data_IF_847800462474
#
_entry.id   IF_847800462474
#
_cell.length_a   1.000
_cell.length_b   1.000
_cell.length_c   1.000
_cell.angle_alpha   90.00
_cell.angle_beta   90.00
_cell.angle_gamma   90.00
#
_symmetry.space_group_name_H-M   'P 1'
#
loop_
_entity.id
_entity.type
_entity.pdbx_description
1 polymer ?
#
# COMPACT_ATOMS: atom_id res chain seq x y z
N UNK A 1 -4.54 -50.41 21.46
CA UNK A 1 -5.71 -50.12 20.14
C UNK A 1 -6.46 -49.19 21.12
N UNK A 2 -6.75 -48.59 22.36
CA UNK A 2 -7.49 -47.62 22.76
C UNK A 2 -6.43 -45.99 23.04
N UNK A 3 -5.65 -46.35 23.54
CA UNK A 3 -4.45 -45.34 23.59
C UNK A 3 -3.99 -43.71 22.45
N UNK A 4 -3.96 -45.31 21.86
CA UNK A 4 -3.56 -44.60 20.04
C UNK A 4 -4.73 -43.34 19.51
N UNK A 5 -6.26 -44.13 20.05
CA UNK A 5 -6.87 -42.90 19.67
C UNK A 5 -6.76 -41.54 20.15
N UNK A 6 -6.52 -41.63 21.76
CA UNK A 6 -6.76 -40.71 22.51
C UNK A 6 -5.26 -39.63 21.80
N UNK A 7 -4.20 -40.37 21.63
CA UNK A 7 -3.46 -39.23 21.42
C UNK A 7 -3.61 -38.65 19.64
N UNK A 8 -4.44 -38.98 18.94
CA UNK A 8 -4.54 -38.42 17.75
C UNK A 8 -5.59 -37.47 18.16
N UNK A 9 -6.73 -37.81 19.04
CA UNK A 9 -7.40 -36.87 19.26
C UNK A 9 -6.78 -35.42 19.73
N UNK A 10 -5.67 -35.53 20.72
CA UNK A 10 -4.56 -34.23 21.39
C UNK A 10 -4.40 -33.59 19.43
N UNK A 11 -3.52 -34.01 19.41
CA UNK A 11 -2.94 -33.33 18.13
C UNK A 11 -3.80 -32.76 17.06
N UNK A 12 -5.12 -33.16 16.96
CA UNK A 12 -6.02 -32.62 15.76
C UNK A 12 -6.18 -30.97 16.80
N UNK A 13 -6.22 -31.34 18.09
CA UNK A 13 -6.85 -29.71 18.74
C UNK A 13 -5.74 -28.70 18.94
N UNK A 14 -4.83 -29.44 18.78
CA UNK A 14 -3.77 -28.12 18.85
C UNK A 14 -3.02 -27.36 17.57
N UNK A 15 -3.84 -27.70 16.31
CA UNK A 15 -3.74 -26.89 15.03
C UNK A 15 -4.63 -25.64 14.41
N UNK A 16 -5.00 -24.82 16.06
CA UNK A 16 -5.79 -23.93 15.96
C UNK A 16 -5.80 -22.24 15.99
N UNK A 17 -4.39 -22.25 16.30
CA UNK A 17 -3.83 -20.62 16.49
C UNK A 17 -3.52 -19.64 15.57
N UNK A 18 -4.50 -19.43 15.08
CA UNK A 18 -4.34 -18.12 14.12
C UNK A 18 -3.76 -16.92 14.93
N UNK A 19 -2.44 -16.70 15.15
CA UNK A 19 -1.88 -15.57 15.42
C UNK A 19 -2.10 -14.30 14.27
N UNK A 20 -3.25 -13.95 13.80
CA UNK A 20 -2.85 -12.72 13.32
C UNK A 20 -2.64 -11.66 13.46
N UNK A 21 -1.33 -11.42 13.25
CA UNK A 21 -0.49 -10.26 13.32
C UNK A 21 -1.12 -8.81 13.00
N UNK A 22 -1.04 -7.62 13.41
CA UNK A 22 -1.88 -6.69 13.32
C UNK A 22 -0.55 -6.01 12.24
N UNK A 23 -0.85 -5.80 10.82
CA UNK A 23 -0.12 -4.88 9.91
C UNK A 23 -0.63 -3.81 9.06
N UNK A 24 0.26 -2.85 9.50
CA UNK A 24 0.12 -1.46 8.81
C UNK A 24 -0.13 -1.45 7.57
N UNK A 25 -1.27 -1.21 6.99
CA UNK A 25 -1.94 -1.57 5.54
C UNK A 25 -1.20 -0.31 4.63
N UNK A 26 -1.81 1.00 4.66
CA UNK A 26 -0.96 2.30 4.29
C UNK A 26 -0.71 3.36 5.46
N UNK A 27 0.18 4.49 4.90
CA UNK A 27 0.42 5.74 5.47
C UNK A 27 -0.04 7.13 4.94
N UNK A 28 -1.00 7.38 5.47
CA UNK A 28 -0.98 9.01 5.29
C UNK A 28 0.32 9.70 5.10
N UNK A 29 0.55 10.33 3.38
CA UNK A 29 1.62 11.67 3.57
C UNK A 29 1.64 12.53 3.37
N UNK A 30 -0.09 12.66 3.00
CA UNK A 30 -0.19 14.69 3.03
C UNK A 30 -1.87 14.61 3.15
N UNK A 31 -2.32 15.43 4.08
CA UNK A 31 -3.82 15.88 4.16
C UNK A 31 -3.91 17.31 3.44
N UNK A 32 -5.30 17.06 3.30
CA UNK A 32 -5.65 18.49 1.95
C UNK A 32 -7.39 18.60 2.56
N UNK A 33 -6.99 20.03 3.00
CA UNK A 33 -8.53 20.20 3.43
C UNK A 33 -9.32 19.10 4.14
N UNK A 34 -10.30 18.41 3.61
CA UNK A 34 -11.10 17.40 4.17
C UNK A 34 -10.63 16.19 3.87
N UNK A 35 -9.65 16.36 3.00
CA UNK A 35 -8.80 14.49 2.01
C UNK A 35 -7.84 14.21 2.73
N UNK A 36 -7.49 13.38 2.58
CA UNK A 36 -6.33 12.13 2.90
C UNK A 36 -5.57 11.85 1.45
N UNK A 37 -4.07 12.21 1.06
CA UNK A 37 -3.17 11.21 0.18
C UNK A 37 -2.43 10.26 0.97
N UNK A 38 -2.75 9.14 0.25
CA UNK A 38 -2.17 8.22 1.09
C UNK A 38 -0.60 7.79 0.37
N UNK A 39 0.35 7.03 0.89
CA UNK A 39 1.72 7.14 0.12
C UNK A 39 1.89 5.90 -0.70
N UNK A 40 0.60 4.78 -0.95
CA UNK A 40 0.24 3.79 -1.91
C UNK A 40 0.15 4.63 -3.35
N UNK A 41 -0.87 5.71 -3.29
CA UNK A 41 -0.70 6.70 -4.57
C UNK A 41 -0.16 7.76 -5.10
N UNK A 42 1.11 8.13 -4.36
CA UNK A 42 1.98 8.76 -4.40
C UNK A 42 3.03 7.57 -5.49
N UNK A 43 3.25 6.73 -4.80
CA UNK A 43 3.95 5.76 -5.20
C UNK A 43 3.39 5.65 -6.32
N UNK A 44 2.50 4.81 -6.47
CA UNK A 44 1.74 4.22 -8.18
C UNK A 44 1.35 5.33 -9.24
N UNK A 45 1.23 6.77 -8.80
CA UNK A 45 1.12 7.86 -9.65
C UNK A 45 3.16 7.75 -9.94
N UNK A 46 3.74 8.26 -8.88
CA UNK A 46 5.32 8.10 -9.86
C UNK A 46 6.01 6.91 -10.25
N UNK A 47 5.01 5.90 -10.44
CA UNK A 47 5.65 4.27 -10.85
C UNK A 47 5.25 4.80 -13.10
N UNK A 48 3.79 5.11 -12.38
CA UNK A 48 2.97 5.28 -13.56
C UNK A 48 3.99 6.02 -14.65
N UNK A 49 4.29 7.30 -13.94
CA UNK A 49 5.06 8.70 -14.71
C UNK A 49 6.61 7.89 -15.43
N UNK A 50 7.16 6.89 -14.37
CA UNK A 50 8.44 6.25 -14.90
C UNK A 50 8.02 5.37 -15.98
N UNK A 51 6.97 4.26 -16.16
CA UNK A 51 6.70 3.52 -16.96
C UNK A 51 6.12 4.16 -18.23
N UNK A 52 5.63 5.41 -18.53
CA UNK A 52 5.17 6.05 -19.41
C UNK A 52 6.75 7.03 -20.05
N UNK A 53 7.66 7.62 -18.98
CA UNK A 53 8.55 7.70 -19.76
C UNK A 53 9.28 7.07 -20.23
N UNK A 54 9.65 5.81 -19.72
CA UNK A 54 10.73 4.16 -20.26
C UNK A 54 10.46 3.94 -21.54
N UNK A 55 8.60 4.30 -21.65
CA UNK A 55 8.00 3.71 -23.63
C UNK A 55 8.24 5.04 -23.97
N UNK A 56 8.24 6.00 -23.77
CA UNK A 56 8.55 7.26 -24.12
C UNK A 56 9.77 7.81 -24.80
N UNK A 57 10.71 7.29 -24.01
CA UNK A 57 12.31 7.55 -24.16
C UNK A 57 12.53 8.57 -23.59
N UNK A 58 11.72 9.09 -22.86
CA UNK A 58 11.85 10.52 -21.72
C UNK A 58 12.43 10.72 -20.66
N UNK A 59 13.60 11.61 -21.04
CA UNK A 59 14.26 11.77 -19.68
C UNK A 59 13.73 12.04 -18.66
N UNK A 60 13.76 11.21 -16.97
CA UNK A 60 13.18 12.03 -16.02
C UNK A 60 14.04 12.36 -14.92
N UNK A 61 13.40 13.13 -14.40
CA UNK A 61 13.93 14.28 -13.64
C UNK A 61 14.24 13.42 -12.15
N UNK A 62 15.34 14.23 -11.64
CA UNK A 62 15.69 13.03 -10.12
C UNK A 62 13.97 12.64 -9.54
N UNK A 63 14.04 11.21 -8.48
CA UNK A 63 13.02 10.74 -7.67
C UNK A 63 12.55 11.81 -6.71
N UNK A 64 13.40 12.81 -6.10
CA UNK A 64 12.73 13.91 -5.14
C UNK A 64 11.74 14.36 -5.95
N UNK A 65 12.42 15.30 -7.30
CA UNK A 65 11.69 15.77 -7.96
C UNK A 65 10.41 15.30 -8.67
N UNK A 66 10.15 14.04 -9.15
CA UNK A 66 9.22 13.48 -9.43
C UNK A 66 8.52 13.54 -8.31
N UNK A 67 8.76 12.51 -7.11
CA UNK A 67 7.77 12.88 -5.84
C UNK A 67 7.11 14.03 -5.45
N UNK A 68 7.89 15.37 -5.44
CA UNK A 68 7.19 16.06 -5.37
C UNK A 68 6.27 16.76 -6.62
N UNK A 69 6.72 16.42 -7.57
CA UNK A 69 5.51 16.75 -8.28
C UNK A 69 4.17 15.83 -8.69
N UNK A 70 4.45 14.81 -7.95
CA UNK A 70 3.59 13.96 -8.23
C UNK A 70 2.39 14.07 -6.89
N UNK A 71 3.18 14.90 -5.80
CA UNK A 71 2.51 15.46 -4.88
C UNK A 71 1.52 16.38 -5.22
N UNK A 72 2.15 17.63 -5.62
CA UNK A 72 1.32 18.49 -6.18
C UNK A 72 0.02 18.72 -7.00
N UNK A 73 0.44 17.38 -8.19
CA UNK A 73 -0.79 16.86 -8.46
C UNK A 73 -2.15 16.01 -7.77
N UNK A 74 -1.41 15.22 -6.85
CA UNK A 74 -2.37 15.04 -6.16
C UNK A 74 -3.03 15.81 -5.57
N UNK A 75 -2.83 16.77 -4.73
CA UNK A 75 -3.82 17.62 -4.27
C UNK A 75 -4.22 18.58 -5.23
N UNK A 76 -4.04 19.13 -6.03
CA UNK A 76 -4.74 19.71 -6.98
C UNK A 76 -5.40 18.82 -7.52
N UNK A 77 -5.62 17.59 -7.96
CA UNK A 77 -6.93 16.23 -8.40
C UNK A 77 -7.70 16.10 -6.94
N UNK A 78 -7.38 16.11 -5.87
CA UNK A 78 -8.41 16.13 -4.70
C UNK A 78 -8.88 17.20 -4.22
N UNK A 79 -8.27 18.29 -4.21
CA UNK A 79 -8.82 20.06 -4.07
C UNK A 79 -10.27 19.75 -5.09
N UNK A 80 -9.50 19.27 -6.41
CA UNK A 80 -11.10 19.66 -7.49
C UNK A 80 -12.08 18.76 -7.65
N UNK A 81 -12.06 17.62 -6.45
CA UNK A 81 -13.11 16.45 -6.21
C UNK A 81 -14.01 17.43 -5.06
N UNK A 82 -13.43 18.27 -4.77
CA UNK A 82 -14.42 18.81 -3.60
C UNK A 82 -14.99 19.66 -3.86
N UNK A 83 -14.82 20.20 -5.33
CA UNK A 83 -15.95 21.67 -5.78
C UNK A 83 -17.07 21.12 -6.01
#
# INVERSE_FOLDING_TARGET
>A
MKFLRILIGCICLSASVNLAAQTVLDKVSVIVDKGVILESEIRELVKTVKDNATKNNQALPSDRALRTQAIERLILDNLQMQV
#
